data_IF_881259618956
#
_entry.id   IF_881259618956
#
_cell.length_a   1.000
_cell.length_b   1.000
_cell.length_c   1.000
_cell.angle_alpha   90.00
_cell.angle_beta   90.00
_cell.angle_gamma   90.00
#
_symmetry.space_group_name_H-M   'P 1'
#
loop_
_entity.id
_entity.type
_entity.pdbx_description
1 polymer ?
#
# COMPACT_ATOMS: atom_id res chain seq x y z
N UNK A 1 -1.69 -8.60 -16.16
CA UNK A 1 -0.60 -9.74 -15.91
C UNK A 1 -0.28 -8.46 -14.65
N UNK A 2 -0.50 -8.83 -13.31
CA UNK A 2 0.29 -9.00 -12.32
C UNK A 2 1.92 -8.46 -11.83
N UNK A 3 2.58 -7.44 -12.18
CA UNK A 3 3.76 -7.84 -12.20
C UNK A 3 4.53 -8.25 -10.58
N UNK A 4 3.41 -7.97 -9.54
CA UNK A 4 3.49 -8.28 -8.56
C UNK A 4 3.72 -9.49 -8.11
N UNK A 5 2.48 -10.15 -8.92
CA UNK A 5 2.86 -12.17 -8.71
C UNK A 5 3.80 -12.62 -8.69
N UNK A 6 4.59 -11.98 -9.48
CA UNK A 6 6.66 -12.40 -10.07
C UNK A 6 7.05 -12.30 -8.56
N UNK A 7 6.94 -11.51 -7.96
CA UNK A 7 7.41 -11.17 -6.71
C UNK A 7 7.23 -11.95 -5.48
N UNK A 8 7.26 -13.21 -5.76
CA UNK A 8 6.62 -14.64 -4.55
C UNK A 8 7.82 -14.40 -3.44
N UNK A 9 8.75 -13.82 -3.54
CA UNK A 9 9.45 -13.67 -2.10
C UNK A 9 9.60 -12.45 -1.52
N UNK A 10 9.15 -10.95 -1.94
CA UNK A 10 8.87 -9.97 -1.42
C UNK A 10 7.83 -10.04 -0.37
N UNK A 11 8.62 -10.07 0.64
CA UNK A 11 8.06 -10.07 2.44
C UNK A 11 7.65 -8.12 2.61
N UNK A 12 8.45 -7.69 1.93
CA UNK A 12 8.29 -6.46 2.54
C UNK A 12 8.27 -5.41 0.58
N UNK A 13 7.33 -4.30 0.88
CA UNK A 13 7.31 -2.82 0.04
C UNK A 13 7.07 -1.82 -0.21
N UNK A 14 7.84 -0.69 -0.01
CA UNK A 14 7.66 0.81 -0.18
C UNK A 14 7.68 1.18 -1.34
N UNK A 15 6.61 2.50 -1.32
CA UNK A 15 6.37 2.87 -2.83
C UNK A 15 5.81 4.42 -2.02
N UNK A 16 6.18 5.21 -3.51
CA UNK A 16 5.49 6.58 -2.67
C UNK A 16 4.09 6.78 -3.45
N UNK A 17 3.27 7.12 -2.99
CA UNK A 17 1.33 7.28 -3.57
C UNK A 17 1.43 8.49 -4.07
N UNK A 18 1.31 8.80 -5.38
CA UNK A 18 1.03 10.24 -5.77
C UNK A 18 -0.25 10.24 -5.79
N UNK A 19 -1.12 11.06 -5.37
CA UNK A 19 -2.94 11.23 -5.26
C UNK A 19 -3.58 11.11 -6.66
N UNK A 20 -2.78 11.24 -7.83
CA UNK A 20 -3.03 11.37 -9.32
C UNK A 20 -4.15 10.60 -10.04
N UNK A 21 -3.85 8.44 -9.57
CA UNK A 21 -4.24 8.02 -9.47
C UNK A 21 -5.39 6.72 -8.74
N UNK A 22 -6.31 6.83 -9.83
CA UNK A 22 -7.10 5.54 -8.99
C UNK A 22 -6.55 3.79 -9.34
N UNK A 23 -5.61 4.37 -8.39
CA UNK A 23 -5.03 2.78 -8.18
C UNK A 23 -5.31 1.54 -7.64
N UNK A 24 -7.16 1.69 -7.86
CA UNK A 24 -7.75 0.58 -7.30
C UNK A 24 -7.73 -0.45 -7.45
N UNK A 25 -7.40 -1.37 -8.69
CA UNK A 25 -6.73 -2.30 -9.04
C UNK A 25 -6.04 -3.05 -8.40
N UNK A 26 -4.62 -1.85 -7.99
CA UNK A 26 -3.39 -2.27 -7.19
C UNK A 26 -3.76 -2.36 -5.61
N UNK A 27 -4.66 -1.36 -5.21
CA UNK A 27 -4.97 -1.97 -3.91
C UNK A 27 -5.82 -2.77 -3.88
N UNK A 28 -7.03 -3.73 -4.56
CA UNK A 28 -7.79 -4.39 -4.86
C UNK A 28 -6.62 -5.96 -4.89
N UNK A 29 -5.58 -5.35 -5.69
CA UNK A 29 -4.38 -6.72 -6.23
C UNK A 29 -3.96 -7.07 -4.40
N UNK A 30 -3.69 -5.91 -3.41
CA UNK A 30 -3.04 -6.16 -2.49
C UNK A 30 -3.20 -7.05 -1.28
N UNK A 31 -4.12 -7.53 -1.12
CA UNK A 31 -4.89 -8.40 -0.51
C UNK A 31 -4.45 -10.10 -0.45
N UNK A 32 -4.03 -9.90 -1.91
CA UNK A 32 -4.09 -11.46 -2.67
C UNK A 32 -2.37 -12.19 -2.60
N UNK A 33 -2.22 -10.88 -2.20
CA UNK A 33 0.02 -11.14 -1.87
C UNK A 33 0.00 -11.28 -0.21
N UNK A 34 -0.24 -12.61 0.06
CA UNK A 34 -0.39 -13.40 0.91
C UNK A 34 1.22 -13.39 1.91
N UNK A 35 2.18 -12.95 1.11
CA UNK A 35 4.02 -13.24 1.39
C UNK A 35 3.99 -12.04 1.77
N UNK A 36 3.49 -11.01 1.54
CA UNK A 36 3.73 -9.68 1.62
C UNK A 36 3.33 -9.21 3.00
N UNK A 37 4.23 -8.65 3.94
CA UNK A 37 4.20 -8.74 5.13
C UNK A 37 4.36 -7.29 5.89
N UNK A 38 5.21 -6.34 5.28
CA UNK A 38 5.16 -5.19 5.38
C UNK A 38 4.58 -4.10 4.27
N UNK A 39 4.06 -3.20 4.71
CA UNK A 39 3.49 -2.39 3.19
C UNK A 39 4.08 -0.96 4.16
N UNK A 40 4.82 -0.37 3.18
CA UNK A 40 4.87 1.36 3.40
C UNK A 40 4.55 2.43 2.77
N UNK A 41 3.96 3.15 3.27
CA UNK A 41 3.00 4.06 1.93
C UNK A 41 3.72 5.63 2.71
N UNK A 42 3.91 6.31 1.54
CA UNK A 42 3.78 8.10 1.42
C UNK A 42 3.22 8.16 0.82
N UNK A 43 2.33 8.74 2.04
CA UNK A 43 0.92 9.69 1.64
C UNK A 43 1.32 11.27 1.48
N UNK A 44 0.76 12.00 0.46
CA UNK A 44 0.76 13.29 0.46
C UNK A 44 -0.51 13.73 1.17
N UNK A 45 -0.54 15.25 1.52
CA UNK A 45 -1.62 16.15 2.66
C UNK A 45 -2.97 15.22 1.87
N UNK A 46 -3.15 15.15 0.56
CA UNK A 46 -4.56 15.43 0.06
C UNK A 46 -4.79 13.60 0.07
N UNK A 47 -4.24 13.04 0.45
CA UNK A 47 -4.08 11.27 0.16
C UNK A 47 -5.39 10.89 1.16
N UNK A 48 -6.34 10.19 0.40
CA UNK A 48 -7.74 9.24 0.94
C UNK A 48 -7.01 8.14 1.69
N UNK A 49 -7.45 8.38 2.93
CA UNK A 49 -6.96 7.09 4.04
C UNK A 49 -8.06 5.96 3.75
N UNK A 50 -9.17 5.74 2.70
CA UNK A 50 -10.01 4.84 2.96
C UNK A 50 -9.53 3.56 2.46
N UNK A 51 -8.67 3.33 1.59
CA UNK A 51 -7.76 2.40 0.88
C UNK A 51 -7.01 1.77 2.09
N UNK A 52 -6.86 2.35 2.81
CA UNK A 52 -5.84 1.52 3.69
C UNK A 52 -6.57 1.20 4.59
N UNK A 53 -7.78 2.09 4.85
CA UNK A 53 -8.70 1.52 6.02
C UNK A 53 -9.08 -0.29 5.93
N UNK A 54 -9.36 0.19 4.24
CA UNK A 54 -9.83 -1.41 3.82
C UNK A 54 -8.83 -2.31 3.58
N UNK A 55 -7.50 -2.18 3.18
CA UNK A 55 -6.36 -3.18 3.43
C UNK A 55 -6.31 -3.53 4.76
N UNK A 56 -6.16 -2.74 5.96
CA UNK A 56 -6.13 -3.01 7.07
C UNK A 56 -7.34 -4.31 7.39
N UNK A 57 -8.24 -3.80 7.22
CA UNK A 57 -9.49 -4.97 7.24
C UNK A 57 -9.21 -6.05 6.64
N UNK A 58 -8.80 -6.33 5.53
CA UNK A 58 -8.47 -7.04 5.02
C UNK A 58 -7.34 -8.14 5.33
N UNK A 59 -6.23 -7.41 5.50
CA UNK A 59 -5.22 -8.32 5.85
C UNK A 59 -4.48 -7.81 7.49
N UNK A 60 -5.32 -8.09 8.56
CA UNK A 60 -4.64 -7.71 9.79
C UNK A 60 -3.27 -8.26 10.26
N UNK A 61 -2.86 -9.07 9.39
CA UNK A 61 -1.58 -9.63 9.67
C UNK A 61 -0.60 -9.04 9.01
N UNK A 62 -0.84 -7.89 8.24
CA UNK A 62 0.24 -7.11 7.63
C UNK A 62 0.56 -5.70 7.99
N UNK A 63 1.92 -5.18 8.19
CA UNK A 63 2.03 -4.31 9.18
C UNK A 63 2.26 -3.23 7.65
N UNK A 64 1.09 -2.31 8.18
CA UNK A 64 1.03 -0.86 7.17
C UNK A 64 2.07 0.38 8.14
N UNK A 65 2.81 0.86 7.66
CA UNK A 65 3.36 2.12 8.21
C UNK A 65 2.79 2.99 6.94
N UNK A 66 2.22 4.26 7.50
CA UNK A 66 2.17 5.29 6.29
C UNK A 66 2.39 6.48 7.10
N UNK A 67 3.48 7.23 6.29
CA UNK A 67 4.24 8.43 6.31
C UNK A 67 3.99 9.55 5.57
N UNK A 68 3.17 10.37 6.16
CA UNK A 68 3.05 11.51 5.21
C UNK A 68 4.21 12.43 4.62
N UNK A 69 4.28 12.67 3.79
CA UNK A 69 5.25 13.52 2.63
C UNK A 69 4.87 15.18 2.77
N UNK A 70 5.61 15.81 2.86
CA UNK A 70 5.35 17.15 3.08
C UNK A 70 5.14 17.99 4.68
N UNK A 71 5.33 17.47 5.53
CA UNK A 71 5.78 18.07 7.05
C UNK A 71 7.45 17.67 7.25
N UNK A 72 8.23 18.73 6.41
CA UNK A 72 9.60 19.01 6.98
C UNK A 72 9.61 20.16 7.24
N UNK A 73 9.49 20.77 8.82
CA UNK A 73 9.69 22.12 9.71
C UNK A 73 10.64 22.79 8.89
#
# INVERSE_FOLDING_TARGET
>A
MNALKRLKHLKQLAFLIFIMGDYESFWNALPTFRQLKSLKIYLLPQGRDDQIKYLKQQRPDMQIIVERYGMQH
#
